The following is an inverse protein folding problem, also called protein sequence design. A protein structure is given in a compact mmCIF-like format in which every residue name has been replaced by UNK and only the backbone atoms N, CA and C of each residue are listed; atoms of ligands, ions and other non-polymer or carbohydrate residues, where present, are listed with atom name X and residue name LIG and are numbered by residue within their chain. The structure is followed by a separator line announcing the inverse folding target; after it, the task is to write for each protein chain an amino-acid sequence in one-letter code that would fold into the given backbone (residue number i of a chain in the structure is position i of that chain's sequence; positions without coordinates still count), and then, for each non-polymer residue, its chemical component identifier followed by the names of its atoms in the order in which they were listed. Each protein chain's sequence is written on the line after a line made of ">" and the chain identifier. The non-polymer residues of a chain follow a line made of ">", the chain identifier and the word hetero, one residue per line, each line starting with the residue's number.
data_IF_080291501579
#
_entry.id   IF_080291501579
#
_cell.length_a   1.000
_cell.length_b   1.000
_cell.length_c   1.000
_cell.angle_alpha   90.00
_cell.angle_beta   90.00
_cell.angle_gamma   90.00
#
_symmetry.space_group_name_H-M   'P 1'
#
loop_
_entity.id
_entity.type
_entity.pdbx_description
1 polymer ?
#
# COMPACT_ATOMS: atom_id res chain seq x y z
N UNK A 1 30.90 28.27 29.63
CA UNK A 1 29.42 28.84 30.00
C UNK A 1 28.04 28.16 29.84
N UNK A 2 27.50 27.68 30.46
CA UNK A 2 26.60 26.44 30.23
C UNK A 2 25.35 26.35 28.98
N UNK A 3 25.68 25.46 27.88
CA UNK A 3 24.93 24.95 27.41
C UNK A 3 23.63 24.46 28.15
N UNK A 4 22.27 24.87 27.53
CA UNK A 4 20.92 24.36 27.95
C UNK A 4 20.48 23.70 26.87
N UNK A 5 20.42 22.52 27.08
CA UNK A 5 19.41 21.76 26.36
C UNK A 5 18.24 21.82 26.50
N UNK A 6 17.35 21.84 25.24
CA UNK A 6 15.42 21.57 25.42
C UNK A 6 15.43 20.34 24.60
N UNK A 7 15.06 19.32 25.80
CA UNK A 7 14.79 17.96 25.38
C UNK A 7 13.01 18.00 25.36
N UNK A 8 12.85 17.83 24.21
CA UNK A 8 11.41 17.10 23.73
C UNK A 8 10.63 16.48 24.12
N UNK A 9 9.86 16.21 24.97
CA UNK A 9 9.46 15.20 25.84
C UNK A 9 7.88 15.26 24.88
N UNK A 10 7.93 13.90 23.93
CA UNK A 10 7.26 13.05 23.44
C UNK A 10 6.31 12.11 24.96
N UNK A 11 5.04 12.63 24.79
CA UNK A 11 3.73 11.93 25.97
C UNK A 11 2.97 11.08 25.33
N UNK A 12 3.53 9.99 25.76
CA UNK A 12 2.86 8.79 25.36
C UNK A 12 1.69 8.30 25.95
N UNK A 13 0.47 8.77 25.63
CA UNK A 13 -0.84 8.00 26.51
C UNK A 13 -1.20 6.77 26.26
N UNK A 14 -0.77 5.79 26.84
CA UNK A 14 -1.17 4.83 27.37
C UNK A 14 -2.61 4.86 28.03
N UNK A 15 -3.82 4.31 27.26
CA UNK A 15 -5.64 4.02 27.96
C UNK A 15 -5.28 2.65 28.40
N UNK A 16 -5.02 2.26 29.67
CA UNK A 16 -5.43 0.82 30.29
C UNK A 16 -7.22 1.20 30.99
N UNK A 17 -8.02 0.08 29.53
CA UNK A 17 -8.67 0.12 30.00
C UNK A 17 -9.03 -1.69 31.03
N UNK A 18 -9.11 -1.14 32.52
CA UNK A 18 -10.01 -2.19 33.49
C UNK A 18 -11.30 -2.78 33.14
N UNK A 19 -11.43 -4.17 32.66
CA UNK A 19 -12.72 -4.64 32.81
C UNK A 19 -12.66 -5.18 34.02
N UNK A 20 -13.40 -4.79 34.64
CA UNK A 20 -14.43 -5.61 36.20
C UNK A 20 -15.31 -6.71 35.45
N UNK A 21 -14.71 -7.78 35.85
CA UNK A 21 -15.98 -8.72 35.81
C UNK A 21 -16.23 -8.93 37.25
N UNK A 22 -17.34 -9.05 36.99
CA UNK A 22 -18.92 -9.55 38.40
C UNK A 22 -18.92 -11.00 37.66
N UNK A 23 -18.35 -12.21 38.73
CA UNK A 23 -18.96 -13.53 38.89
C UNK A 23 -19.83 -13.83 40.27
N UNK A 24 -21.06 -14.83 39.86
CA UNK A 24 -21.77 -14.96 40.78
C UNK A 24 -20.97 -16.20 41.45
N UNK A 25 -21.69 -16.53 42.94
CA UNK A 25 -21.29 -16.96 44.08
C UNK A 25 -21.59 -18.24 43.64
N UNK A 26 -20.47 -19.58 43.91
CA UNK A 26 -21.19 -20.63 44.92
C UNK A 26 -21.88 -21.24 46.11
N UNK A 27 -22.87 -21.98 45.93
CA UNK A 27 -23.24 -22.20 46.97
C UNK A 27 -23.14 -23.87 47.29
N UNK A 28 -22.42 -24.40 48.30
CA UNK A 28 -22.05 -25.72 48.20
C UNK A 28 -23.29 -27.16 49.21
N UNK A 29 -23.09 -28.16 48.37
CA UNK A 29 -23.38 -29.25 49.48
C UNK A 29 -24.74 -29.45 50.16
N UNK A 30 -25.17 -31.29 50.75
CA UNK A 30 -24.32 -32.03 49.70
C UNK A 30 -25.46 -33.36 49.84
N UNK A 31 -25.29 -34.61 49.21
CA UNK A 31 -26.02 -35.92 49.88
C UNK A 31 -26.28 -37.07 49.21
N UNK A 32 -25.28 -38.37 48.95
CA UNK A 32 -25.69 -39.50 49.67
C UNK A 32 -25.79 -40.13 48.29
N UNK A 33 -24.94 -41.07 48.42
CA UNK A 33 -25.08 -42.49 47.34
C UNK A 33 -26.46 -43.11 46.60
N UNK A 34 -26.21 -43.81 45.90
CA UNK A 34 -26.80 -45.78 45.96
C UNK A 34 -26.26 -46.17 44.79
N UNK A 35 -25.55 -47.17 45.02
CA UNK A 35 -25.98 -48.15 43.62
C UNK A 35 -26.85 -49.23 43.40
N UNK A 36 -26.93 -49.23 42.25
CA UNK A 36 -27.18 -50.76 41.58
C UNK A 36 -26.48 -50.68 39.97
N UNK A 37 -25.59 -52.12 40.22
CA UNK A 37 -25.55 -52.75 38.92
C UNK A 37 -26.98 -53.15 37.99
N UNK A 38 -26.92 -53.27 36.77
CA UNK A 38 -27.35 -54.24 35.91
C UNK A 38 -26.40 -54.02 34.23
N UNK A 39 -26.53 -55.35 34.30
CA UNK A 39 -25.50 -55.91 32.88
C UNK A 39 -26.19 -55.37 31.46
N UNK A 40 -25.20 -55.17 30.38
CA UNK A 40 -25.62 -55.38 28.97
C UNK A 40 -26.63 -54.73 28.04
N UNK A 41 -26.07 -54.36 26.76
CA UNK A 41 -26.06 -54.95 25.78
C UNK A 41 -25.67 -54.07 24.56
N UNK A 42 -24.81 -55.02 24.24
CA UNK A 42 -23.57 -54.53 23.10
C UNK A 42 -24.49 -54.15 21.45
N UNK A 43 -24.10 -52.97 21.74
CA UNK A 43 -24.49 -52.54 20.26
C UNK A 43 -23.19 -51.36 19.52
N UNK A 44 -22.78 -51.95 18.77
CA UNK A 44 -21.72 -51.35 18.31
C UNK A 44 -22.31 -50.26 17.49
N UNK A 45 -21.35 -48.62 18.40
CA UNK A 45 -21.23 -47.79 17.19
C UNK A 45 -20.47 -47.91 16.00
N UNK A 46 -20.61 -47.08 15.05
CA UNK A 46 -19.83 -47.31 13.96
C UNK A 46 -19.04 -46.23 14.48
N UNK A 47 -17.68 -46.47 14.11
CA UNK A 47 -15.82 -45.54 14.57
C UNK A 47 -16.46 -44.23 13.48
N UNK A 48 -16.64 -43.41 13.63
CA UNK A 48 -16.18 -41.85 13.39
C UNK A 48 -15.02 -41.94 13.29
N UNK A 49 -14.31 -42.00 11.94
CA UNK A 49 -13.04 -41.63 11.76
C UNK A 49 -12.95 -40.29 11.85
N UNK A 50 -11.82 -39.92 13.12
CA UNK A 50 -11.62 -38.67 13.49
C UNK A 50 -10.67 -38.64 12.13
N UNK A 51 -10.91 -37.51 10.70
CA UNK A 51 -10.09 -37.20 10.10
C UNK A 51 -9.47 -36.46 11.01
N UNK A 52 -7.63 -37.12 10.82
CA UNK A 52 -6.81 -35.81 11.56
C UNK A 52 -7.13 -34.83 10.61
N UNK A 53 -7.25 -33.67 10.95
CA UNK A 53 -7.02 -32.36 10.60
C UNK A 53 -5.50 -32.40 10.39
N UNK A 54 -4.75 -32.41 9.26
CA UNK A 54 -3.70 -31.88 8.53
C UNK A 54 -2.75 -30.75 9.31
N UNK A 55 -2.21 -30.57 10.83
CA UNK A 55 -1.13 -29.54 10.32
C UNK A 55 -1.26 -28.61 9.14
N UNK A 56 -0.91 -27.24 9.38
CA UNK A 56 -1.10 -26.33 8.27
C UNK A 56 -0.09 -26.56 7.06
N UNK A 57 1.38 -27.26 8.03
CA UNK A 57 2.33 -27.05 6.85
C UNK A 57 2.46 -28.93 6.46
N UNK A 58 1.40 -29.77 6.49
CA UNK A 58 1.19 -31.03 6.30
C UNK A 58 -0.24 -31.26 5.01
N UNK A 59 -0.54 -30.00 4.48
CA UNK A 59 -1.24 -29.76 3.83
C UNK A 59 -1.00 -30.23 2.30
N UNK A 60 -1.15 -30.93 2.00
CA UNK A 60 -0.37 -31.42 0.22
C UNK A 60 -1.03 -30.33 -0.92
N UNK A 61 -0.81 -29.68 -1.27
CA UNK A 61 -0.81 -28.55 -2.83
C UNK A 61 -0.71 -29.87 -3.67
N UNK A 62 -1.53 -29.57 -5.09
CA UNK A 62 -1.13 -29.89 -6.48
C UNK A 62 0.14 -29.32 -7.40
N UNK A 63 0.75 -30.03 -7.76
CA UNK A 63 2.01 -29.11 -8.52
C UNK A 63 1.21 -28.39 -9.78
N UNK A 64 1.62 -27.79 -9.82
CA UNK A 64 0.97 -26.54 -11.40
C UNK A 64 2.73 -26.50 -12.14
N UNK A 65 3.56 -27.08 -11.84
CA UNK A 65 4.94 -26.84 -12.01
C UNK A 65 5.19 -25.17 -12.73
N UNK A 66 4.62 -24.10 -12.35
CA UNK A 66 4.95 -23.07 -12.71
C UNK A 66 6.29 -22.87 -12.10
N UNK A 67 7.00 -21.20 -12.46
CA UNK A 67 7.90 -21.12 -11.64
C UNK A 67 7.93 -19.41 -11.73
N UNK A 68 7.31 -18.84 -12.75
CA UNK A 68 6.86 -17.49 -12.52
C UNK A 68 6.16 -16.57 -12.33
N UNK A 69 6.51 -15.37 -11.44
CA UNK A 69 5.07 -14.61 -10.51
C UNK A 69 4.38 -14.66 -11.72
N UNK A 70 5.08 -13.27 -12.23
CA UNK A 70 3.58 -12.47 -13.55
C UNK A 70 2.98 -13.48 -14.12
N UNK A 71 3.47 -14.49 -14.58
CA UNK A 71 3.08 -15.74 -15.31
C UNK A 71 1.93 -16.90 -14.75
N UNK A 72 1.69 -16.73 -13.96
CA UNK A 72 1.21 -16.91 -12.59
C UNK A 72 -0.23 -16.32 -12.54
N UNK A 73 0.14 -15.26 -12.09
CA UNK A 73 -0.84 -14.37 -11.47
C UNK A 73 -1.79 -13.98 -12.67
N UNK A 74 -1.00 -13.33 -14.27
CA UNK A 74 -1.41 -13.06 -15.28
C UNK A 74 -2.56 -14.35 -16.07
N UNK A 75 -2.20 -15.44 -15.54
CA UNK A 75 -2.95 -16.55 -16.28
C UNK A 75 -4.32 -16.58 -15.54
N UNK A 76 -4.26 -16.82 -14.17
CA UNK A 76 -4.93 -16.52 -13.15
C UNK A 76 -6.12 -15.28 -12.75
N UNK A 77 -5.44 -14.42 -13.16
CA UNK A 77 -6.64 -12.71 -13.22
C UNK A 77 -6.40 -11.96 -14.10
N UNK A 78 -6.17 -12.66 -15.36
CA UNK A 78 -5.89 -11.83 -16.92
C UNK A 78 -4.65 -11.39 -17.17
N UNK A 79 -4.51 -11.32 -18.61
CA UNK A 79 -3.15 -11.04 -19.11
C UNK A 79 -2.70 -9.26 -18.86
N UNK A 80 -3.86 -8.54 -18.91
CA UNK A 80 -3.55 -6.60 -18.32
C UNK A 80 -3.33 -6.97 -16.50
N UNK A 81 -3.56 -7.66 -15.48
CA UNK A 81 -2.88 -7.79 -14.54
C UNK A 81 -1.62 -7.50 -14.24
N UNK A 82 -1.44 -6.01 -13.73
CA UNK A 82 -0.37 -5.85 -12.77
C UNK A 82 0.52 -6.26 -11.53
N UNK A 83 1.18 -6.71 -11.86
CA UNK A 83 1.94 -7.99 -11.01
C UNK A 83 3.45 -7.01 -10.57
N UNK A 84 3.56 -5.93 -9.25
CA UNK A 84 4.54 -5.09 -9.57
C UNK A 84 5.03 -5.25 -8.25
N UNK A 85 6.01 -4.53 -8.40
CA UNK A 85 7.17 -4.51 -7.01
C UNK A 85 7.87 -2.99 -6.71
N UNK A 86 8.14 -2.45 -5.49
CA UNK A 86 8.91 -0.89 -5.03
C UNK A 86 10.49 -1.47 -5.68
N UNK A 87 11.08 -0.33 -6.29
CA UNK A 87 12.39 0.45 -6.15
C UNK A 87 12.73 1.38 -6.03
N UNK A 88 13.93 1.83 -5.83
CA UNK A 88 14.46 3.01 -5.26
C UNK A 88 16.28 2.88 -5.89
N UNK A 89 16.60 4.47 -5.88
CA UNK A 89 18.18 4.66 -6.33
C UNK A 89 18.69 3.74 -5.98
N UNK A 90 18.86 2.94 -4.38
CA UNK A 90 20.30 2.22 -3.87
C UNK A 90 19.87 0.88 -4.82
N UNK A 91 18.57 0.41 -5.11
CA UNK A 91 18.21 -1.05 -5.91
C UNK A 91 18.42 -1.08 -7.25
N UNK A 92 17.86 0.06 -7.65
CA UNK A 92 18.00 -0.01 -9.59
C UNK A 92 19.41 -0.57 -9.86
N UNK A 93 20.43 -0.87 -9.33
CA UNK A 93 22.20 -0.96 -9.56
C UNK A 93 21.99 -2.45 -9.03
N UNK A 94 21.10 -2.85 -7.92
CA UNK A 94 21.45 -3.91 -7.84
C UNK A 94 21.38 -5.07 -9.03
N UNK A 95 22.60 -5.85 -9.82
CA UNK A 95 21.84 -6.71 -10.82
C UNK A 95 21.63 -7.96 -9.68
N UNK A 96 21.29 -8.66 -8.97
CA UNK A 96 20.95 -9.35 -8.24
C UNK A 96 19.04 -9.81 -8.14
N UNK A 97 18.80 -8.12 -7.44
CA UNK A 97 17.23 -7.76 -7.61
C UNK A 97 16.80 -7.56 -8.63
N UNK A 98 17.53 -6.68 -9.27
CA UNK A 98 16.88 -6.31 -10.79
C UNK A 98 16.56 -7.63 -11.73
N UNK A 99 17.43 -8.95 -11.76
CA UNK A 99 17.23 -9.85 -12.09
C UNK A 99 15.45 -10.67 -11.72
N UNK A 100 15.46 -10.84 -10.54
CA UNK A 100 14.60 -10.92 -9.64
C UNK A 100 13.00 -10.06 -10.40
N UNK A 101 13.51 -8.76 -10.32
CA UNK A 101 12.00 -7.86 -11.11
C UNK A 101 11.87 -7.63 -12.47
N UNK A 102 13.13 -8.30 -13.24
CA UNK A 102 13.04 -8.44 -14.99
C UNK A 102 12.25 -10.12 -15.13
N UNK A 103 12.79 -10.79 -14.13
CA UNK A 103 11.78 -12.08 -14.27
C UNK A 103 10.79 -12.20 -13.69
N UNK A 104 9.91 -11.52 -12.67
CA UNK A 104 8.95 -12.12 -12.13
C UNK A 104 7.79 -10.76 -11.34
N UNK A 105 8.05 -9.68 -12.66
CA UNK A 105 7.42 -8.60 -12.58
C UNK A 105 6.90 -7.97 -13.56
N UNK A 106 5.72 -7.15 -14.06
CA UNK A 106 5.69 -6.45 -14.93
C UNK A 106 5.72 -4.89 -14.88
N UNK A 107 5.41 -4.62 -13.74
CA UNK A 107 5.95 -3.44 -13.26
C UNK A 107 6.36 -2.82 -12.15
N UNK A 108 7.03 -1.51 -11.77
CA UNK A 108 7.38 -1.23 -10.51
C UNK A 108 6.90 0.08 -10.14
N UNK A 109 7.03 0.68 -9.25
CA UNK A 109 6.96 1.94 -8.39
C UNK A 109 8.36 2.16 -7.78
N UNK A 110 8.26 3.42 -7.29
CA UNK A 110 9.72 4.12 -6.73
C UNK A 110 9.17 4.78 -5.72
N UNK A 111 10.26 3.83 -4.96
CA UNK A 111 9.49 4.04 -3.19
C UNK A 111 9.88 5.53 -2.93
N UNK A 112 10.60 6.66 -3.26
CA UNK A 112 10.13 7.85 -3.26
C UNK A 112 10.57 8.86 -4.14
N UNK A 113 11.37 8.50 -5.44
CA UNK A 113 11.72 9.50 -6.36
C UNK A 113 10.49 10.46 -6.85
N UNK A 114 9.37 9.28 -7.03
CA UNK A 114 8.20 10.16 -7.84
C UNK A 114 7.61 11.43 -6.75
N UNK A 115 7.35 11.01 -5.09
CA UNK A 115 7.02 11.70 -4.21
C UNK A 115 7.65 13.29 -4.54
N UNK A 116 6.40 14.11 -3.97
CA UNK A 116 6.88 15.33 -4.10
C UNK A 116 8.12 16.17 -3.86
N UNK A 117 8.64 16.18 -2.75
CA UNK A 117 9.83 16.34 -2.38
C UNK A 117 11.13 16.30 -3.34
N UNK A 118 10.99 15.10 -4.15
CA UNK A 118 11.92 14.70 -5.08
C UNK A 118 11.64 15.27 -6.64
N UNK A 119 10.56 16.12 -6.42
CA UNK A 119 10.46 16.97 -7.76
C UNK A 119 10.87 18.33 -7.89
N UNK A 120 11.12 19.21 -6.66
CA UNK A 120 11.38 20.15 -6.05
C UNK A 120 12.89 20.47 -6.07
N UNK A 121 13.94 21.91 -7.13
CA UNK A 121 14.89 22.16 -6.34
C UNK A 121 15.70 22.19 -5.46
N UNK A 122 14.82 22.62 -4.37
CA UNK A 122 14.75 23.22 -3.35
C UNK A 122 14.40 22.54 -1.78
N UNK A 123 13.95 21.57 -2.05
CA UNK A 123 13.53 20.51 -1.26
C UNK A 123 13.78 20.90 0.27
N UNK A 124 14.75 21.13 0.91
CA UNK A 124 15.00 21.81 2.05
C UNK A 124 15.07 23.13 2.37
N UNK A 125 14.69 23.64 1.38
CA UNK A 125 14.41 25.68 1.36
C UNK A 125 13.74 26.06 2.13
N UNK A 126 13.77 27.24 3.56
CA UNK A 126 12.87 27.62 4.32
C UNK A 126 12.01 28.48 3.00
N UNK A 127 12.97 28.87 2.15
CA UNK A 127 12.06 29.62 1.06
C UNK A 127 12.91 29.29 -0.19
N UNK A 128 12.31 28.79 -1.20
CA UNK A 128 12.11 28.49 -2.04
C UNK A 128 12.72 29.25 -3.45
N UNK A 129 13.51 29.05 -4.29
CA UNK A 129 13.91 29.70 -5.64
C UNK A 129 12.62 29.46 -7.04
N UNK A 130 12.40 30.38 -7.14
CA UNK A 130 11.13 30.69 -8.57
C UNK A 130 11.89 30.97 -9.63
N UNK A 131 10.90 30.98 -10.67
CA UNK A 131 10.84 31.25 -11.76
C UNK A 131 9.47 31.04 -12.50
N UNK A 132 9.47 31.89 -13.62
CA UNK A 132 8.35 32.07 -14.20
C UNK A 132 8.44 30.62 -15.34
N UNK A 133 6.76 30.35 -14.99
CA UNK A 133 5.86 29.07 -15.71
C UNK A 133 4.46 29.47 -16.38
N UNK A 134 4.12 29.23 -17.49
CA UNK A 134 2.99 29.10 -18.53
C UNK A 134 2.00 28.38 -17.61
N UNK A 135 0.73 29.06 -17.07
CA UNK A 135 -0.05 28.21 -16.53
C UNK A 135 -1.57 28.64 -17.31
N UNK A 136 -2.39 28.39 -18.02
CA UNK A 136 -3.74 28.33 -18.89
C UNK A 136 -3.86 29.83 -19.41
N UNK A 137 -2.23 30.32 -20.36
CA UNK A 137 -2.19 31.44 -20.74
C UNK A 137 -1.95 32.75 -19.61
N UNK A 138 -1.65 32.53 -18.73
CA UNK A 138 -0.88 33.72 -17.94
C UNK A 138 0.65 33.16 -17.04
N UNK A 139 1.35 33.93 -17.02
CA UNK A 139 2.59 33.49 -16.18
C UNK A 139 2.49 33.86 -14.94
N UNK A 140 3.20 32.74 -14.05
CA UNK A 140 3.33 32.41 -12.80
C UNK A 140 4.71 32.43 -12.28
N UNK A 141 4.68 32.64 -10.98
CA UNK A 141 5.89 32.50 -10.23
C UNK A 141 5.78 31.50 -9.87
N UNK A 142 6.77 30.18 -10.21
CA UNK A 142 6.35 29.30 -9.08
C UNK A 142 8.03 28.30 -9.02
N UNK A 143 8.10 27.17 -7.28
CA UNK A 143 9.23 26.90 -7.37
C UNK A 143 9.61 26.01 -8.38
N UNK A 144 11.35 25.96 -8.50
CA UNK A 144 12.07 25.27 -9.67
C UNK A 144 12.30 23.97 -9.61
N UNK A 145 11.22 22.98 -10.20
CA UNK A 145 11.17 21.60 -10.32
C UNK A 145 12.78 21.37 -10.76
N UNK A 146 13.24 20.03 -10.22
CA UNK A 146 13.92 19.14 -10.91
C UNK A 146 13.67 18.04 -10.66
N UNK A 147 13.06 16.99 -11.69
CA UNK A 147 13.06 15.27 -12.19
C UNK A 147 14.46 14.76 -12.22
N UNK A 148 15.77 14.94 -11.91
CA UNK A 148 16.96 14.78 -12.10
C UNK A 148 17.06 13.24 -11.10
N UNK A 149 16.57 13.00 -10.51
CA UNK A 149 16.39 11.58 -9.38
C UNK A 149 15.31 10.82 -9.86
N UNK A 150 14.17 11.01 -10.60
CA UNK A 150 13.08 10.15 -10.61
C UNK A 150 13.49 9.67 -12.11
N UNK A 151 13.99 10.48 -13.07
CA UNK A 151 15.09 10.40 -14.47
C UNK A 151 16.07 9.39 -14.69
N UNK A 152 16.81 9.32 -13.85
CA UNK A 152 17.86 8.52 -14.36
C UNK A 152 17.27 6.97 -13.45
N UNK A 153 16.25 6.73 -12.34
CA UNK A 153 15.76 5.29 -12.55
C UNK A 153 14.97 5.32 -13.91
N UNK A 154 14.50 6.25 -14.21
CA UNK A 154 13.74 5.77 -15.09
C UNK A 154 14.01 5.66 -16.41
N UNK A 155 15.99 5.99 -16.95
CA UNK A 155 16.28 5.97 -17.66
C UNK A 155 17.07 4.74 -17.85
N UNK A 156 17.08 3.98 -17.09
CA UNK A 156 17.51 2.47 -16.96
C UNK A 156 16.63 1.91 -17.29
N UNK A 157 15.24 1.83 -17.23
CA UNK A 157 13.99 0.92 -17.60
C UNK A 157 13.45 1.12 -18.46
N UNK A 158 13.92 2.58 -19.30
CA UNK A 158 13.10 2.60 -20.57
C UNK A 158 14.56 2.17 -21.49
N UNK A 159 15.71 1.89 -21.08
CA UNK A 159 17.08 1.47 -21.76
C UNK A 159 16.52 0.03 -21.66
N UNK A 160 16.35 -0.61 -20.68
CA UNK A 160 15.85 -2.33 -20.82
C UNK A 160 14.35 -2.80 -21.67
N UNK A 161 13.43 -1.75 -21.73
CA UNK A 161 12.14 -1.89 -22.18
C UNK A 161 12.87 -1.55 -23.76
N UNK A 162 13.14 -0.86 -23.86
CA UNK A 162 13.69 -1.06 -25.67
C UNK A 162 14.53 -1.88 -26.16
N UNK A 163 15.56 -2.91 -25.35
CA UNK A 163 16.17 -4.29 -25.74
C UNK A 163 15.23 -4.95 -25.59
N UNK A 164 14.13 -5.12 -24.53
CA UNK A 164 13.30 -6.48 -24.18
C UNK A 164 11.61 -5.25 -24.15
N UNK A 165 11.64 -5.61 -25.49
CA UNK A 165 9.59 -4.85 -26.00
C UNK A 165 8.92 -6.04 -25.31
N UNK A 166 9.42 -7.06 -25.48
CA UNK A 166 8.32 -8.85 -24.94
C UNK A 166 8.41 -8.64 -23.13
N UNK A 167 9.05 -7.80 -22.55
CA UNK A 167 9.32 -7.59 -21.20
C UNK A 167 9.53 -6.70 -20.45
N UNK A 168 8.46 -5.65 -21.22
CA UNK A 168 8.04 -4.31 -20.68
C UNK A 168 7.80 -4.07 -19.22
N UNK A 169 8.43 -3.55 -18.59
CA UNK A 169 8.15 -2.62 -16.93
C UNK A 169 7.86 -2.10 -17.41
N UNK A 170 6.09 -1.76 -16.10
CA UNK A 170 5.11 -0.16 -16.12
C UNK A 170 6.11 0.08 -15.35
N UNK A 171 5.67 1.51 -15.31
CA UNK A 171 5.53 2.21 -14.07
C UNK A 171 4.61 3.10 -13.50
N UNK A 172 4.16 2.36 -11.84
CA UNK A 172 2.93 3.80 -11.19
C UNK A 172 3.59 4.27 -10.82
N UNK A 173 3.16 6.07 -10.98
CA UNK A 173 3.18 7.11 -10.42
C UNK A 173 3.00 7.25 -8.91
N UNK A 174 3.95 7.49 -8.48
CA UNK A 174 3.11 7.67 -6.09
C UNK A 174 4.56 8.82 -5.98
N UNK A 175 3.75 9.79 -5.49
CA UNK A 175 2.67 10.30 -6.04
C UNK A 175 2.43 11.63 -6.17
N UNK A 176 1.20 12.36 -6.11
CA UNK A 176 1.40 13.74 -6.72
C UNK A 176 1.03 14.99 -5.63
N UNK A 177 -0.26 13.88 -4.39
CA UNK A 177 -1.25 14.98 -3.54
C UNK A 177 -1.21 14.31 -2.27
N UNK A 178 -0.16 14.57 -1.38
CA UNK A 178 0.42 13.49 -0.39
C UNK A 178 0.77 14.50 0.88
N UNK A 179 0.01 14.18 2.15
CA UNK A 179 0.39 15.43 3.46
C UNK A 179 1.85 14.93 3.92
N UNK A 180 2.96 13.87 3.91
CA UNK A 180 3.60 13.58 4.11
C UNK A 180 4.69 14.27 2.77
N UNK A 181 5.95 13.77 3.12
CA UNK A 181 6.81 14.52 2.00
C UNK A 181 6.64 15.41 1.14
N UNK A 182 5.50 16.34 1.26
CA UNK A 182 5.58 17.55 0.32
C UNK A 182 6.30 18.62 1.23
N UNK A 183 7.13 19.66 0.81
CA UNK A 183 8.09 20.68 1.35
C UNK A 183 7.12 21.76 2.37
N UNK A 184 7.35 21.89 3.29
CA UNK A 184 6.01 22.63 3.93
C UNK A 184 6.31 24.42 3.27
N UNK A 185 7.35 24.63 3.20
CA UNK A 185 7.03 25.84 2.58
C UNK A 185 6.80 26.06 1.80
N UNK A 186 5.93 24.86 0.57
CA UNK A 186 5.18 24.97 -0.54
C UNK A 186 3.39 25.66 -0.25
N UNK A 187 3.55 25.72 1.12
CA UNK A 187 2.23 26.18 1.34
C UNK A 187 1.77 27.09 1.91
N UNK A 188 3.16 28.02 1.83
CA UNK A 188 3.24 29.72 2.62
C UNK A 188 3.41 30.70 1.88
N UNK A 189 3.22 31.66 1.86
CA UNK A 189 3.37 33.15 1.19
C UNK A 189 5.07 33.20 0.75
N UNK A 190 5.05 33.47 -0.35
CA UNK A 190 6.67 33.18 -0.82
C UNK A 190 7.30 32.14 -0.70
N UNK A 191 6.87 31.13 -0.85
CA UNK A 191 6.79 30.21 -0.44
C UNK A 191 8.29 29.72 0.79
N UNK A 192 7.69 30.50 1.43
CA UNK A 192 8.68 30.74 2.76
C UNK A 192 7.77 30.39 3.90
N UNK A 193 8.17 28.97 4.63
CA UNK A 193 7.99 28.52 5.88
C UNK A 193 7.77 29.60 6.87
N UNK A 194 8.35 30.42 7.11
CA UNK A 194 8.35 31.65 8.08
C UNK A 194 7.05 32.81 7.93
N UNK A 195 6.46 32.19 7.13
CA UNK A 195 5.39 33.25 6.59
C UNK A 195 3.82 32.33 6.95
N UNK A 196 3.02 33.31 6.49
CA UNK A 196 1.60 32.50 6.82
C UNK A 196 1.04 31.66 5.66
N UNK A 197 0.19 30.66 5.70
CA UNK A 197 -0.46 29.49 4.51
C UNK A 197 -0.94 30.89 3.87
N UNK A 198 -0.55 30.11 2.73
CA UNK A 198 -1.56 31.05 1.19
C UNK A 198 -2.62 30.91 1.35
N UNK A 199 -3.45 31.43 0.35
CA UNK A 199 -5.20 31.53 0.63
C UNK A 199 -5.27 30.31 -0.43
N UNK A 200 -6.46 29.80 -0.57
CA UNK A 200 -7.30 28.75 -1.20
C UNK A 200 -6.73 28.84 -2.33
N UNK A 201 -7.77 30.18 -2.94
CA UNK A 201 -6.86 30.32 -4.74
C UNK A 201 -5.84 30.74 -5.22
N UNK A 202 -4.78 30.92 -4.24
CA UNK A 202 -3.30 30.59 -4.53
C UNK A 202 -3.06 29.30 -4.23
N UNK A 203 -3.47 28.67 -3.55
CA UNK A 203 -3.00 26.77 -3.09
C UNK A 203 -3.56 25.86 -4.62
N UNK A 204 -4.80 26.78 -5.55
CA UNK A 204 -5.45 26.16 -6.53
C UNK A 204 -4.56 26.07 -7.49
N UNK A 205 -3.92 27.52 -8.28
CA UNK A 205 -3.15 27.60 -8.96
C UNK A 205 -1.77 26.71 -8.45
N UNK A 206 -1.31 26.94 -7.58
CA UNK A 206 -0.18 26.17 -7.75
C UNK A 206 -0.12 24.61 -7.06
N UNK A 207 -1.36 23.88 -6.95
CA UNK A 207 -1.71 22.33 -6.97
C UNK A 207 -1.90 22.29 -8.74
N UNK A 208 -2.70 23.01 -9.57
CA UNK A 208 -3.06 23.03 -11.01
C UNK A 208 -1.57 22.90 -11.48
N UNK A 209 -0.73 23.56 -11.42
CA UNK A 209 0.94 23.73 -11.93
C UNK A 209 1.79 22.57 -12.04
N UNK A 210 2.02 22.39 -9.98
CA UNK A 210 2.60 21.14 -10.02
C UNK A 210 1.96 19.98 -11.04
N UNK A 211 0.47 19.49 -10.62
CA UNK A 211 0.28 18.23 -10.83
C UNK A 211 0.60 17.93 -12.63
N UNK A 212 0.00 19.29 -13.46
CA UNK A 212 0.39 19.67 -14.42
C UNK A 212 1.80 19.19 -14.79
N UNK A 213 2.85 19.50 -14.78
CA UNK A 213 4.13 19.94 -14.87
C UNK A 213 4.81 18.56 -14.70
N UNK A 214 4.45 17.67 -13.71
CA UNK A 214 4.93 16.39 -12.96
C UNK A 214 4.06 15.69 -14.07
N UNK A 215 3.06 15.51 -14.54
CA UNK A 215 2.26 14.93 -15.80
C UNK A 215 2.59 15.09 -16.60
N UNK A 216 2.88 16.29 -17.36
CA UNK A 216 3.62 16.44 -18.73
C UNK A 216 5.10 16.40 -18.91
N UNK A 217 5.68 16.14 -17.62
CA UNK A 217 6.88 15.54 -17.76
C UNK A 217 6.89 13.80 -17.74
N UNK A 218 6.67 13.31 -17.03
CA UNK A 218 6.69 11.94 -17.06
C UNK A 218 5.38 11.08 -17.84
N UNK A 219 4.50 11.93 -18.66
CA UNK A 219 3.28 10.97 -19.16
C UNK A 219 2.77 11.89 -20.68
N UNK A 220 3.55 13.02 -20.73
CA UNK A 220 2.77 13.91 -21.97
C UNK A 220 3.26 13.35 -23.09
N UNK A 221 2.65 14.18 -24.10
CA UNK A 221 2.68 13.83 -25.49
C UNK A 221 4.45 13.57 -25.58
N UNK A 222 5.14 14.81 -25.76
CA UNK A 222 6.14 14.84 -25.46
C UNK A 222 7.37 14.34 -24.86
N UNK A 223 7.05 13.31 -24.07
CA UNK A 223 7.51 13.11 -23.01
C UNK A 223 8.91 11.73 -23.25
N UNK A 224 9.95 11.66 -22.88
CA UNK A 224 10.41 10.49 -23.11
C UNK A 224 10.35 9.28 -22.29
N UNK A 225 9.49 9.67 -21.69
CA UNK A 225 8.83 8.49 -20.90
C UNK A 225 7.53 7.75 -21.62
N UNK A 226 7.41 8.50 -22.36
CA UNK A 226 5.50 8.66 -22.93
C UNK A 226 5.46 6.80 -22.61
N UNK A 227 4.25 6.13 -22.80
CA UNK A 227 3.68 4.66 -22.43
C UNK A 227 4.24 4.14 -21.18
N UNK A 228 5.29 4.94 -20.51
CA UNK A 228 5.56 3.62 -19.62
C UNK A 228 4.87 3.38 -18.73
N UNK A 229 4.11 5.17 -17.32
CA UNK A 229 2.90 5.13 -16.62
C UNK A 229 2.27 4.47 -17.38
N UNK A 230 1.44 3.31 -16.31
CA UNK A 230 0.32 2.98 -16.16
C UNK A 230 -0.82 3.55 -15.31
N UNK A 231 -0.36 4.38 -14.47
CA UNK A 231 -0.99 5.09 -13.42
C UNK A 231 -0.64 6.00 -12.88
N UNK A 232 -1.40 6.91 -11.64
CA UNK A 232 -1.03 7.65 -10.46
C UNK A 232 -1.41 7.81 -9.63
N UNK A 233 -0.81 7.11 -8.16
CA UNK A 233 -2.08 7.71 -7.44
C UNK A 233 -2.09 9.06 -7.08
N UNK A 234 -2.97 10.06 -7.56
CA UNK A 234 -3.36 11.24 -7.69
C UNK A 234 -3.32 12.23 -6.18
N UNK A 235 -4.12 11.03 -5.30
CA UNK A 235 -4.33 11.41 -3.69
C UNK A 235 -3.45 10.54 -2.88
N UNK A 236 -2.75 10.51 -1.73
CA UNK A 236 -2.64 9.31 -0.77
C UNK A 236 -2.79 10.10 0.72
N UNK A 237 -3.28 8.93 1.02
CA UNK A 237 -3.74 9.14 2.43
C UNK A 237 -4.55 10.39 3.27
N UNK A 238 -5.59 10.70 2.51
CA UNK A 238 -6.13 11.81 2.67
C UNK A 238 -8.06 11.52 3.60
N UNK A 239 -7.62 10.46 4.57
CA UNK A 239 -8.78 9.99 5.25
C UNK A 239 -8.09 9.87 6.37
N UNK A 240 -8.96 10.63 7.42
CA UNK A 240 -8.39 10.26 8.92
C UNK A 240 -8.30 8.76 9.51
N UNK A 241 -7.52 8.40 10.20
CA UNK A 241 -7.40 7.03 10.66
C UNK A 241 -8.80 6.93 11.83
N UNK A 242 -9.09 8.00 12.23
CA UNK A 242 -10.07 8.17 12.64
C UNK A 242 -11.64 7.77 12.70
N UNK A 243 -11.99 6.94 13.47
CA UNK A 243 -13.67 6.27 12.92
C UNK A 243 -14.61 7.30 12.95
N UNK A 244 -15.73 7.68 12.06
CA UNK A 244 -16.51 8.73 11.59
C UNK A 244 -15.88 10.42 11.95
N UNK A 245 -14.56 10.43 11.40
CA UNK A 245 -13.82 11.45 11.44
C UNK A 245 -13.58 11.93 10.11
N UNK A 246 -14.12 11.02 9.22
CA UNK A 246 -14.01 11.66 7.59
C UNK A 246 -12.27 12.07 6.72
N UNK A 247 -11.95 13.36 6.67
CA UNK A 247 -10.51 13.41 6.10
C UNK A 247 -9.98 13.90 7.22
N UNK A 248 -8.40 13.47 6.80
CA UNK A 248 -7.05 13.98 7.56
C UNK A 248 -7.25 15.36 7.62
N UNK A 249 -6.80 16.29 8.65
CA UNK A 249 -7.11 17.18 9.04
C UNK A 249 -5.60 17.99 9.38
N UNK A 250 -5.69 19.78 10.07
CA UNK A 250 -4.33 19.65 10.64
C UNK A 250 -3.50 19.26 11.38
N UNK A 251 -4.81 19.00 12.45
CA UNK A 251 -4.41 18.55 13.62
C UNK A 251 -3.71 16.85 13.64
N UNK A 252 -3.76 16.58 11.90
CA UNK A 252 -3.47 15.26 11.78
C UNK A 252 -2.27 15.21 10.54
N UNK A 253 -1.72 16.74 10.68
CA UNK A 253 -0.25 16.88 10.11
C UNK A 253 -0.78 17.49 8.68
N UNK A 254 -1.69 17.72 8.13
CA UNK A 254 -2.13 17.84 6.90
C UNK A 254 -2.20 19.60 6.58
N UNK A 255 -1.14 20.11 5.75
CA UNK A 255 -0.72 20.96 5.20
C UNK A 255 -1.85 21.50 4.36
N UNK A 256 -2.19 20.68 3.39
CA UNK A 256 -3.56 20.59 2.74
C UNK A 256 -4.83 21.00 3.40
N UNK A 257 -5.05 20.45 3.99
CA UNK A 257 -6.31 20.52 5.14
C UNK A 257 -6.15 21.96 5.72
N UNK A 258 -4.85 22.79 6.07
CA UNK A 258 -4.84 23.70 6.73
C UNK A 258 -5.18 25.05 5.93
N UNK A 259 -4.65 24.65 4.65
CA UNK A 259 -4.97 25.65 3.71
C UNK A 259 -6.37 25.81 3.39
N UNK A 260 -7.04 25.06 2.87
CA UNK A 260 -8.29 24.29 2.12
C UNK A 260 -9.63 24.53 3.56
N UNK A 261 -9.18 23.91 4.82
CA UNK A 261 -10.55 23.58 5.61
C UNK A 261 -11.48 22.84 4.64
N UNK A 262 -11.70 22.17 3.87
CA UNK A 262 -12.48 21.32 3.28
C UNK A 262 -11.34 19.90 2.70
N UNK A 263 -12.31 19.28 2.13
CA UNK A 263 -11.55 18.20 0.64
C UNK A 263 -11.83 18.97 -0.55
N UNK A 264 -11.93 20.16 -0.85
CA UNK A 264 -11.84 20.34 -2.01
C UNK A 264 -10.88 20.13 -2.83
N UNK A 265 -9.47 19.81 -2.12
CA UNK A 265 -8.28 19.93 -2.57
C UNK A 265 -8.19 18.31 -3.45
N UNK A 266 -8.87 17.48 -2.70
CA UNK A 266 -8.56 16.14 -3.15
C UNK A 266 -9.63 16.15 -4.60
N UNK A 267 -10.29 16.56 -4.65
CA UNK A 267 -11.67 16.84 -6.09
C UNK A 267 -10.57 18.03 -6.71
N UNK A 268 -10.04 19.19 -6.38
CA UNK A 268 -8.98 19.92 -7.36
C UNK A 268 -8.10 18.91 -8.06
N UNK A 269 -7.31 18.42 -7.16
CA UNK A 269 -6.28 17.09 -7.67
C UNK A 269 -6.64 15.98 -8.94
N UNK A 270 -7.91 15.56 -8.44
CA UNK A 270 -8.86 14.63 -9.38
C UNK A 270 -9.00 15.27 -10.81
N UNK A 271 -9.25 16.65 -11.14
CA UNK A 271 -9.56 17.50 -11.87
C UNK A 271 -8.53 17.65 -12.69
N UNK A 272 -7.59 17.97 -11.83
CA UNK A 272 -6.05 18.40 -12.66
C UNK A 272 -5.28 17.27 -12.96
N UNK A 273 -5.54 16.04 -12.63
CA UNK A 273 -4.98 15.36 -12.42
C UNK A 273 -6.07 14.49 -14.29
N UNK A 274 -7.51 14.61 -14.26
CA UNK A 274 -8.29 14.52 -15.41
C UNK A 274 -7.51 15.70 -16.39
N UNK A 275 -7.59 16.32 -16.29
CA UNK A 275 -7.05 17.00 -17.34
C UNK A 275 -5.64 17.36 -18.20
N UNK A 276 -4.64 16.84 -17.61
CA UNK A 276 -2.78 16.16 -17.77
C UNK A 276 -3.06 14.82 -17.85
N UNK A 277 -3.41 14.23 -17.57
CA UNK A 277 -2.73 12.76 -17.70
C UNK A 277 -3.54 12.50 -19.01
N UNK A 278 -2.68 11.42 -19.78
CA UNK A 278 -3.76 10.81 -21.08
C UNK A 278 -4.48 9.87 -20.28
N UNK A 279 -5.55 9.40 -21.48
CA UNK A 279 -6.68 8.82 -21.36
C UNK A 279 -6.18 7.00 -20.86
N UNK A 280 -5.42 6.30 -20.96
CA UNK A 280 -5.04 5.54 -20.90
C UNK A 280 -3.54 5.56 -19.66
N UNK A 281 -3.79 6.66 -19.11
CA UNK A 281 -3.07 6.53 -17.55
C UNK A 281 -3.98 6.48 -16.44
N UNK A 282 -4.23 5.36 -15.93
CA UNK A 282 -4.99 5.06 -14.31
C UNK A 282 -5.07 6.68 -13.87
N UNK A 283 -5.75 6.84 -12.71
CA UNK A 283 -5.89 7.98 -11.59
C UNK A 283 -6.59 6.95 -10.49
N UNK A 284 -6.01 6.77 -9.21
CA UNK A 284 -5.84 6.57 -7.90
C UNK A 284 -5.69 7.03 -6.72
N UNK A 285 -7.09 6.71 -5.76
CA UNK A 285 -6.69 6.87 -4.96
C UNK A 285 -6.26 5.60 -3.83
N UNK A 286 -5.26 6.45 -3.22
CA UNK A 286 -4.36 5.05 -2.52
C UNK A 286 -4.23 5.58 -0.73
N UNK A 287 -4.86 4.36 0.09
CA UNK A 287 -4.23 5.17 1.31
C UNK A 287 -4.17 3.25 2.31
N UNK A 288 -3.80 3.44 3.73
CA UNK A 288 -3.61 2.45 4.46
C UNK A 288 -4.34 2.26 5.31
N UNK A 289 -4.50 1.16 6.09
CA UNK A 289 -5.74 0.87 7.03
C UNK A 289 -6.71 0.22 6.66
N UNK A 290 -6.62 0.28 5.20
CA UNK A 290 -8.11 0.18 4.28
C UNK A 290 -8.79 -0.99 4.25
N UNK A 291 -8.47 -2.16 5.70
CA UNK A 291 -9.74 -3.03 5.61
C UNK A 291 -10.66 -2.66 7.27
N UNK A 292 -9.97 -1.81 7.57
CA UNK A 292 -10.82 -1.12 9.07
C UNK A 292 -11.83 -0.68 8.55
N UNK A 293 -12.97 -1.00 9.46
CA UNK A 293 -14.81 -0.20 9.52
C UNK A 293 -14.23 0.83 9.28
N UNK A 294 -13.54 1.56 10.25
CA UNK A 294 -13.75 3.14 10.14
C UNK A 294 -13.20 3.94 9.19
N UNK A 295 -11.83 3.61 8.26
CA UNK A 295 -11.21 4.15 7.41
C UNK A 295 -12.09 3.66 6.16
N UNK A 296 -12.10 1.78 6.21
CA UNK A 296 -13.28 1.98 5.01
C UNK A 296 -14.55 2.95 4.67
N UNK A 297 -15.10 3.40 5.62
CA UNK A 297 -16.11 4.37 5.66
C UNK A 297 -15.73 5.38 5.10
N UNK A 298 -14.33 6.10 5.42
CA UNK A 298 -14.40 7.75 5.49
C UNK A 298 -13.88 7.62 4.07
N UNK A 299 -13.04 6.52 3.59
CA UNK A 299 -12.43 5.90 1.78
C UNK A 299 -13.54 6.02 0.82
N UNK A 300 -14.87 5.51 1.46
CA UNK A 300 -16.05 5.50 0.53
C UNK A 300 -16.48 6.63 0.44
N UNK A 301 -16.28 7.91 1.39
CA UNK A 301 -17.32 8.81 1.34
C UNK A 301 -16.45 9.82 0.42
N UNK A 302 -15.27 9.78 0.46
CA UNK A 302 -13.84 10.59 -0.15
C UNK A 302 -14.32 10.01 -1.77
N UNK A 303 -14.36 8.33 -2.22
CA UNK A 303 -14.47 7.65 -3.69
C UNK A 303 -15.37 8.81 -4.10
N UNK A 304 -16.70 8.39 -3.50
CA UNK A 304 -17.98 9.55 -3.81
C UNK A 304 -17.88 10.27 -3.94
N UNK A 305 -17.32 11.41 -3.05
CA UNK A 305 -17.29 13.03 -3.36
C UNK A 305 -16.46 13.21 -4.63
N UNK A 306 -15.33 12.35 -5.09
CA UNK A 306 -14.39 12.49 -6.61
C UNK A 306 -15.53 11.70 -7.04
N UNK A 307 -15.98 11.05 -7.36
CA UNK A 307 -17.22 10.31 -8.65
C UNK A 307 -18.22 11.47 -8.59
N UNK A 308 -18.60 11.86 -7.69
CA UNK A 308 -19.76 12.66 -7.69
C UNK A 308 -19.42 13.77 -8.82
N UNK A 309 -18.19 14.45 -8.55
CA UNK A 309 -17.70 15.64 -9.45
C UNK A 309 -17.06 15.16 -11.21
N UNK A 310 -17.28 13.78 -11.25
CA UNK A 310 -17.08 13.28 -12.48
C UNK A 310 -17.09 14.00 -13.96
N UNK A 311 -16.49 14.42 -14.58
CA UNK A 311 -16.92 15.15 -16.30
C UNK A 311 -15.70 15.11 -17.17
N UNK A 312 -15.78 15.52 -18.26
CA UNK A 312 -14.83 15.55 -19.14
C UNK A 312 -13.08 16.27 -18.60
N UNK A 313 -12.44 15.59 -19.09
CA UNK A 313 -11.20 16.16 -18.91
C UNK A 313 -10.90 18.24 -18.63
N UNK A 314 -10.61 18.73 -18.17
CA UNK A 314 -11.08 19.95 -17.39
C UNK A 314 -12.47 20.93 -16.75
N UNK A 315 -13.36 19.91 -16.99
CA UNK A 315 -14.36 20.22 -16.57
C UNK A 315 -14.74 19.51 -15.36
N UNK A 316 -14.31 18.29 -15.18
CA UNK A 316 -14.38 17.43 -13.79
C UNK A 316 -13.41 16.39 -13.43
N UNK A 317 -13.72 15.76 -12.56
CA UNK A 317 -12.75 14.32 -12.26
C UNK A 317 -12.54 13.13 -12.87
N UNK A 318 -11.37 12.63 -12.70
CA UNK A 318 -11.98 11.31 -13.46
C UNK A 318 -11.17 10.49 -12.04
N UNK A 319 -11.63 8.85 -11.95
CA UNK A 319 -11.04 8.20 -10.85
C UNK A 319 -11.22 6.51 -10.94
N UNK A 320 -10.79 6.14 -11.41
CA UNK A 320 -10.47 4.70 -12.12
C UNK A 320 -10.55 3.40 -11.11
N UNK A 321 -9.17 3.84 -10.03
CA UNK A 321 -9.62 2.44 -9.32
C UNK A 321 -8.90 3.41 -7.55
N UNK A 322 -9.27 2.15 -6.98
CA UNK A 322 -8.56 2.39 -5.46
C UNK A 322 -7.23 1.43 -4.94
N UNK A 323 -6.19 2.24 -4.62
CA UNK A 323 -4.80 1.59 -3.90
C UNK A 323 -5.30 1.12 -3.04
N UNK A 324 -5.20 0.00 -2.36
CA UNK A 324 -5.28 -0.57 -0.91
C UNK A 324 -3.80 -0.50 -1.09
N UNK A 325 -2.88 0.30 -0.08
CA UNK A 325 -1.77 -0.06 0.21
C UNK A 325 -1.56 -1.61 0.90
N UNK A 326 -2.08 -2.25 1.84
CA UNK A 326 -1.71 -3.39 2.12
C UNK A 326 -1.08 -3.81 3.09
N UNK A 327 -0.68 -2.96 3.64
CA UNK A 327 0.30 -3.09 5.29
C UNK A 327 0.04 -3.91 5.75
N UNK A 328 0.05 -5.01 5.84
CA UNK A 328 -0.38 -6.39 6.80
C UNK A 328 0.51 -6.30 7.78
N UNK A 329 0.01 -7.25 8.86
CA UNK A 329 0.60 -8.61 9.25
C UNK A 329 -0.07 -9.75 9.59
N UNK A 330 0.26 -10.85 10.38
CA UNK A 330 0.35 -11.74 10.44
C UNK A 330 -1.27 -12.34 11.40
N UNK A 331 -1.34 -11.04 11.86
CA UNK A 331 -2.12 -10.82 12.78
C UNK A 331 -3.86 -10.16 11.99
N UNK A 332 -3.40 -9.92 11.64
CA UNK A 332 -4.35 -8.99 10.51
C UNK A 332 -4.24 -7.94 9.37
N UNK A 333 -5.10 -7.50 8.73
CA UNK A 333 -6.72 -8.20 8.75
C UNK A 333 -6.87 -9.40 8.05
N UNK A 334 -8.22 -10.09 8.42
CA UNK A 334 -8.58 -11.36 7.94
C UNK A 334 -8.70 -11.52 6.10
N UNK A 335 -8.43 -12.81 5.44
CA UNK A 335 -8.66 -12.36 4.03
C UNK A 335 -10.27 -12.05 4.14
N UNK A 336 -11.28 -12.06 4.96
CA UNK A 336 -12.36 -11.46 5.06
C UNK A 336 -12.71 -10.27 4.80
N UNK A 337 -11.62 -9.58 5.88
CA UNK A 337 -12.30 -8.01 5.97
C UNK A 337 -11.48 -7.45 5.03
N UNK A 338 -10.46 -8.11 3.92
CA UNK A 338 -9.35 -7.61 3.00
C UNK A 338 -10.53 -7.37 1.47
N UNK A 339 -11.26 -8.99 1.58
CA UNK A 339 -12.09 -9.10 0.20
C UNK A 339 -13.64 -8.04 0.25
N UNK A 340 -13.82 -8.15 2.07
CA UNK A 340 -14.81 -7.50 2.09
C UNK A 340 -14.95 -5.58 1.85
N UNK A 341 -13.45 -5.36 1.55
CA UNK A 341 -13.18 -3.65 1.95
C UNK A 341 -13.25 -4.02 0.31
N UNK A 342 -12.40 -4.52 -0.59
CA UNK A 342 -12.07 -4.43 -1.88
C UNK A 342 -14.00 -4.65 -2.60
N UNK A 343 -14.78 -5.14 -2.12
CA UNK A 343 -15.85 -5.05 -3.11
C UNK A 343 -16.85 -3.61 -2.41
N UNK A 344 -16.98 -3.14 -1.20
CA UNK A 344 -17.21 -1.69 -1.14
C UNK A 344 -16.42 -1.13 -1.90
N UNK A 345 -15.32 -0.66 -1.84
CA UNK A 345 -14.74 0.28 -2.68
C UNK A 345 -15.01 0.06 -4.24
N UNK A 346 -14.95 -1.15 -4.93
CA UNK A 346 -15.70 -1.64 -6.25
C UNK A 346 -16.75 -1.20 -7.03
N UNK A 347 -17.86 -0.34 -5.37
CA UNK A 347 -19.05 -0.11 -5.71
C UNK A 347 -18.82 1.89 -6.43
N UNK A 348 -17.57 2.19 -6.49
CA UNK A 348 -17.09 3.86 -6.70
C UNK A 348 -15.99 3.91 -7.87
N UNK A 349 -15.46 2.52 -8.01
CA UNK A 349 -14.73 2.89 -9.03
C UNK A 349 -14.11 1.42 -9.72
N UNK A 350 -13.51 1.52 -11.15
CA UNK A 350 -13.90 -0.07 -11.56
C UNK A 350 -13.03 -0.57 -11.24
N UNK A 351 -11.92 -0.22 -10.47
CA UNK A 351 -10.21 -1.15 -10.49
C UNK A 351 -10.01 -1.14 -8.95
N UNK A 352 -9.82 -2.37 -8.31
CA UNK A 352 -9.13 -2.43 -7.15
C UNK A 352 -7.66 -2.87 -6.81
N UNK A 353 -6.75 -2.32 -6.29
CA UNK A 353 -5.47 -2.92 -6.62
C UNK A 353 -4.91 -2.82 -5.20
N UNK A 354 -3.80 -3.72 -4.95
CA UNK A 354 -3.17 -3.81 -3.64
C UNK A 354 -2.05 -3.54 -4.30
N UNK A 355 -1.78 -2.19 -3.13
CA UNK A 355 -0.58 -0.51 -4.22
C UNK A 355 0.69 -1.07 -3.39
N UNK A 356 0.84 -1.65 -2.34
CA UNK A 356 2.19 -1.63 -1.38
C UNK A 356 2.38 -2.92 -0.44
N UNK A 357 1.58 -3.82 -0.71
CA UNK A 357 1.47 -5.08 -0.51
C UNK A 357 2.99 -5.84 0.48
N UNK A 358 2.81 -5.58 2.01
CA UNK A 358 3.60 -6.70 2.43
C UNK A 358 2.86 -6.89 3.84
N UNK A 359 3.31 -8.25 3.89
CA UNK A 359 2.62 -9.39 5.29
C UNK A 359 3.75 -9.27 5.79
N UNK A 360 3.93 -8.56 7.14
CA UNK A 360 4.59 -8.49 7.94
C UNK A 360 4.59 -9.40 9.14
N UNK A 361 5.31 -10.80 9.69
CA UNK A 361 5.13 -11.86 10.21
C UNK A 361 6.25 -11.81 11.23
N UNK A 362 6.59 -10.84 11.71
CA UNK A 362 7.91 -10.68 12.74
C UNK A 362 7.47 -10.89 14.55
N UNK A 363 5.90 -10.52 14.26
CA UNK A 363 5.52 -10.55 15.53
C UNK A 363 6.06 -11.90 16.90
N UNK A 364 6.36 -12.88 16.08
CA UNK A 364 6.49 -14.09 16.70
C UNK A 364 8.00 -14.82 16.35
N UNK A 365 8.85 -13.55 15.67
CA UNK A 365 10.64 -14.11 15.83
C UNK A 365 11.03 -13.94 16.88
N UNK A 366 11.71 -15.40 17.32
CA UNK A 366 12.53 -15.09 18.75
C UNK A 366 14.13 -15.59 18.49
N UNK A 367 14.69 -14.98 17.25
CA UNK A 367 15.71 -15.22 16.75
C UNK A 367 15.83 -16.47 16.28
N UNK A 368 15.26 -17.84 16.32
CA UNK A 368 15.54 -18.97 15.88
C UNK A 368 15.22 -19.54 14.57
N UNK A 369 15.62 -20.22 13.84
CA UNK A 369 15.87 -20.77 12.65
C UNK A 369 14.28 -21.66 12.45
N UNK A 370 13.82 -21.86 13.92
CA UNK A 370 12.49 -22.72 14.18
C UNK A 370 11.56 -22.03 13.79
N UNK A 371 11.62 -21.06 14.57
CA UNK A 371 10.51 -19.78 14.90
C UNK A 371 10.56 -19.05 13.09
N UNK A 372 11.42 -18.78 12.91
CA UNK A 372 11.68 -18.17 11.00
C UNK A 372 11.02 -18.80 10.10
N UNK A 373 11.37 -20.57 10.08
CA UNK A 373 10.48 -21.49 9.63
C UNK A 373 8.92 -21.43 9.54
N UNK A 374 8.62 -21.38 10.99
CA UNK A 374 7.09 -21.35 11.35
C UNK A 374 6.63 -20.18 10.52
N UNK A 375 7.31 -19.31 10.65
CA UNK A 375 6.31 -17.63 10.41
C UNK A 375 6.26 -17.68 9.10
N UNK A 376 7.57 -18.35 8.67
CA UNK A 376 7.45 -18.64 6.90
C UNK A 376 6.23 -19.35 6.15
N UNK A 377 6.27 -20.23 7.02
CA UNK A 377 5.17 -21.70 6.52
C UNK A 377 3.68 -20.87 6.29
N UNK A 378 3.46 -20.07 7.86
CA UNK A 378 2.19 -19.02 8.12
C UNK A 378 1.80 -18.42 7.37
N UNK A 379 3.04 -17.70 7.16
CA UNK A 379 2.95 -15.82 5.94
C UNK A 379 2.50 -17.21 4.48
N UNK A 380 3.14 -18.22 3.86
CA UNK A 380 2.81 -18.81 2.60
C UNK A 380 1.21 -19.09 2.92
N UNK A 381 0.30 -20.16 4.13
CA UNK A 381 -0.73 -19.92 4.21
C UNK A 381 -1.42 -19.14 3.91
N UNK A 382 -0.89 -18.27 4.78
CA UNK A 382 -2.06 -16.75 4.52
C UNK A 382 -2.14 -16.34 3.24
N UNK A 383 -0.63 -16.12 2.55
CA UNK A 383 -0.88 -16.27 1.14
C UNK A 383 -1.88 -17.08 -0.11
N UNK A 384 -1.54 -18.21 0.11
CA UNK A 384 -2.41 -19.13 -0.83
C UNK A 384 -4.42 -19.25 -0.28
N UNK A 385 -4.51 -18.66 1.17
CA UNK A 385 -5.58 -18.39 1.70
C UNK A 385 -6.35 -17.66 1.10
N UNK A 386 -5.97 -16.45 0.64
CA UNK A 386 -6.18 -15.05 0.30
C UNK A 386 -6.29 -14.93 -1.12
N UNK A 387 -5.03 -15.97 -1.49
CA UNK A 387 -5.12 -15.71 -3.23
C UNK A 387 -5.97 -16.86 -3.83
N UNK A 388 -6.43 -17.97 -3.25
CA UNK A 388 -7.85 -18.71 -3.77
C UNK A 388 -8.85 -17.91 -3.33
N UNK A 389 -9.18 -17.08 -2.01
CA UNK A 389 -10.48 -16.24 -2.24
C UNK A 389 -10.56 -15.34 -3.47
N UNK A 390 -9.10 -15.00 -3.75
CA UNK A 390 -9.37 -13.75 -4.55
C UNK A 390 -9.50 -13.91 -6.35
N UNK A 391 -9.05 -15.29 -6.15
CA UNK A 391 -9.34 -15.77 -7.62
C UNK A 391 -10.70 -16.28 -7.99
N UNK A 392 -11.44 -17.04 -6.47
CA UNK A 392 -12.90 -17.35 -6.62
C UNK A 392 -13.95 -15.73 -6.87
N UNK A 393 -13.35 -14.86 -6.01
CA UNK A 393 -14.23 -13.48 -6.30
C UNK A 393 -13.73 -13.16 -7.68
N UNK A 394 -12.50 -12.86 -8.39
CA UNK A 394 -12.34 -12.58 -9.38
C UNK A 394 -13.39 -13.24 -10.56
N UNK A 395 -13.37 -14.83 -10.74
CA UNK A 395 -13.89 -15.85 -11.57
C UNK A 395 -15.87 -15.23 -10.93
N UNK A 396 -15.71 -15.11 -9.96
CA UNK A 396 -17.37 -14.46 -10.22
C UNK A 396 -17.63 -12.93 -10.67
N UNK A 397 -16.71 -12.54 -11.38
CA UNK A 397 -16.85 -11.16 -11.42
C UNK A 397 -17.37 -10.20 -10.34
N UNK A 398 -17.07 -10.32 -8.74
CA UNK A 398 -17.64 -9.57 -7.85
C UNK A 398 -16.61 -8.83 -7.34
N UNK A 399 -14.64 -8.86 -7.52
CA UNK A 399 -14.17 -7.56 -7.66
C UNK A 399 -13.59 -7.73 -8.78
N UNK A 400 -13.14 -6.71 -9.50
CA UNK A 400 -11.67 -6.18 -10.63
C UNK A 400 -10.64 -6.05 -9.38
N UNK A 401 -9.53 -7.02 -9.83
CA UNK A 401 -8.76 -6.46 -9.20
C UNK A 401 -7.45 -6.31 -10.56
N UNK A 402 -7.39 -5.09 -10.47
CA UNK A 402 -6.37 -4.57 -11.08
C UNK A 402 -4.52 -4.67 -10.87
N UNK A 403 -4.23 -5.58 -9.91
CA UNK A 403 -3.01 -5.63 -9.60
C UNK A 403 -2.53 -5.51 -8.01
N UNK A 404 -1.25 -6.35 -7.99
CA UNK A 404 -0.47 -6.66 -6.81
C UNK A 404 0.62 -6.23 -7.19
N UNK A 405 1.28 -5.20 -6.04
CA UNK A 405 2.32 -4.75 -5.93
C UNK A 405 2.82 -4.84 -4.69
N UNK A 406 4.13 -5.42 -4.43
CA UNK A 406 4.82 -5.61 -3.39
C UNK A 406 5.91 -4.63 -2.94
N UNK A 407 5.70 -4.55 -1.70
CA UNK A 407 6.36 -3.22 -1.38
C UNK A 407 7.88 -3.55 -0.90
N UNK A 408 8.39 -4.32 -1.42
CA UNK A 408 9.60 -4.70 -1.68
C UNK A 408 9.71 -6.48 -2.06
N UNK A 409 11.37 -6.24 -2.95
CA UNK A 409 11.71 -7.72 -3.58
C UNK A 409 11.73 -8.63 -2.83
N UNK A 410 13.10 -7.80 -1.63
CA UNK A 410 13.32 -9.26 -0.91
C UNK A 410 13.52 -8.10 0.69
N UNK A 411 13.47 -9.44 1.53
CA UNK A 411 13.16 -8.99 3.05
C UNK A 411 14.31 -7.78 3.40
N UNK A 412 15.58 -7.74 3.15
CA UNK A 412 16.52 -7.03 3.67
C UNK A 412 16.37 -5.45 2.84
N UNK A 413 15.72 -5.05 1.57
CA UNK A 413 15.26 -3.93 1.29
C UNK A 413 14.18 -3.59 1.94
N UNK A 414 13.06 -4.18 2.75
CA UNK A 414 11.76 -3.48 3.42
C UNK A 414 11.84 -2.31 3.95
N UNK A 415 11.54 -1.71 3.91
CA UNK A 415 11.20 -0.25 4.46
C UNK A 415 10.96 -0.64 6.17
N UNK A 416 10.08 -1.55 6.44
CA UNK A 416 10.29 -2.22 7.78
C UNK A 416 11.69 -2.69 8.15
N UNK A 417 12.65 -2.54 7.58
CA UNK A 417 14.25 -2.69 8.84
C UNK A 417 14.30 -1.64 9.22
N UNK A 418 14.01 -0.36 8.65
CA UNK A 418 14.08 0.71 9.42
C UNK A 418 13.68 1.09 10.94
N UNK A 419 14.55 1.27 12.17
CA UNK A 419 13.77 1.79 13.24
C UNK A 419 12.66 2.52 13.57
N UNK A 420 12.46 3.54 12.75
CA UNK A 420 11.70 4.18 12.45
C UNK A 420 10.30 4.21 11.58
N UNK A 421 10.10 3.11 11.22
CA UNK A 421 9.11 2.38 10.46
C UNK A 421 8.23 1.82 11.85
N UNK A 422 6.77 1.96 11.62
CA UNK A 422 5.39 1.27 11.96
C UNK A 422 5.13 0.17 12.19
N UNK A 423 6.07 -0.55 11.59
CA UNK A 423 6.15 -2.01 11.78
C UNK A 423 7.84 -1.88 12.41
N UNK A 424 8.55 -1.93 12.53
CA UNK A 424 9.62 -1.62 13.27
C UNK A 424 9.36 -2.74 14.55
N UNK A 425 9.90 -3.78 14.88
CA UNK A 425 9.97 -4.46 16.40
C UNK A 425 9.74 -3.28 16.89
N UNK A 426 9.54 -3.96 18.28
CA UNK A 426 9.38 -2.84 19.70
C UNK A 426 10.82 -1.87 20.07
N UNK A 427 12.05 -3.04 19.78
CA UNK A 427 13.11 -2.40 20.18
C UNK A 427 14.31 -1.74 18.48
N UNK A 428 13.09 -1.83 17.44
CA UNK A 428 13.75 -1.46 16.85
C UNK A 428 15.20 -2.29 16.13
N UNK A 429 15.29 -3.44 16.32
CA UNK A 429 16.22 -4.60 16.29
C UNK A 429 16.01 -5.70 15.18
N UNK A 430 14.68 -5.92 15.35
CA UNK A 430 14.19 -7.33 15.10
C UNK A 430 14.23 -7.12 13.58
N UNK A 431 14.91 -8.16 12.65
CA UNK A 431 14.72 -8.62 11.57
C UNK A 431 13.27 -8.74 10.65
N UNK A 432 12.83 -7.92 10.27
CA UNK A 432 11.41 -8.51 9.52
C UNK A 432 11.68 -9.01 8.39
N UNK A 433 10.11 -9.65 7.99
CA UNK A 433 10.02 -11.29 6.57
C UNK A 433 8.86 -10.36 5.97
N UNK A 434 8.70 -8.99 5.49
CA UNK A 434 7.30 -8.98 4.87
C UNK A 434 7.65 -9.36 3.33
N UNK A 435 8.69 -9.64 2.42
CA UNK A 435 8.86 -9.92 1.14
C UNK A 435 8.39 -11.16 0.43
N UNK A 436 8.43 -11.93 -0.77
CA UNK A 436 8.23 -12.93 -1.45
C UNK A 436 9.52 -13.77 -1.54
N UNK A 437 10.80 -13.06 -1.53
CA UNK A 437 12.31 -13.07 -1.38
C UNK A 437 12.67 -13.02 -0.20
N UNK A 438 13.73 -13.83 0.31
CA UNK A 438 14.78 -13.94 1.70
C UNK A 438 15.76 -13.22 1.01
N UNK A 439 16.53 -12.24 2.09
CA UNK A 439 18.07 -11.68 2.09
C UNK A 439 18.71 -12.45 1.27
N UNK A 440 18.72 -13.44 1.09
CA UNK A 440 19.59 -14.31 0.01
C UNK A 440 19.02 -14.62 -1.74
N UNK A 441 17.92 -13.56 -1.95
CA UNK A 441 17.38 -13.95 -3.20
C UNK A 441 16.47 -15.20 -3.26
N UNK A 442 16.11 -15.92 -2.00
CA UNK A 442 15.57 -17.24 -2.55
C UNK A 442 14.00 -16.96 -2.41
N UNK A 443 13.18 -17.86 -2.75
CA UNK A 443 11.85 -17.56 -2.58
C UNK A 443 11.08 -18.29 -1.41
N UNK A 444 10.33 -17.91 -0.82
CA UNK A 444 10.15 -17.93 0.24
C UNK A 444 8.56 -18.62 0.17
N UNK A 445 8.13 -19.30 1.04
CA UNK A 445 6.63 -20.22 1.13
C UNK A 445 5.74 -19.33 0.48
N UNK A 446 5.51 -18.00 0.94
CA UNK A 446 4.89 -16.65 0.56
C UNK A 446 4.85 -16.68 -1.43
N UNK A 447 6.01 -16.62 -1.56
CA UNK A 447 6.27 -17.08 -3.23
C UNK A 447 5.61 -17.86 -3.91
N UNK A 448 5.87 -19.11 -3.25
CA UNK A 448 5.54 -20.79 -3.62
C UNK A 448 3.71 -20.73 -3.63
N UNK A 449 3.17 -19.82 -2.32
CA UNK A 449 1.88 -19.64 -2.29
C UNK A 449 0.72 -19.26 -3.20
N UNK A 450 1.61 -18.53 -4.49
CA UNK A 450 1.33 -17.78 -5.63
C UNK A 450 1.30 -18.27 -6.85
N UNK A 451 2.67 -19.04 -6.59
CA UNK A 451 3.11 -19.46 -7.91
C UNK A 451 3.02 -21.41 -8.34
N UNK A 452 3.63 -21.91 -7.14
CA UNK A 452 3.21 -23.55 -7.04
C UNK A 452 3.43 -23.92 -5.78
N UNK A 453 2.08 -24.18 -5.34
CA UNK A 453 1.56 -24.50 -3.77
C UNK A 453 2.31 -25.57 -3.19
N UNK A 454 2.22 -26.38 -4.52
CA UNK A 454 2.97 -27.86 -3.83
C UNK A 454 4.28 -27.72 -3.28
N UNK A 455 5.09 -26.57 -3.56
CA UNK A 455 6.77 -26.35 -2.96
C UNK A 455 6.31 -25.16 -1.88
N UNK A 456 5.51 -25.31 -1.10
CA UNK A 456 5.94 -24.02 0.06
C UNK A 456 6.23 -24.85 1.62
N UNK A 457 7.22 -26.05 0.94
CA UNK A 457 8.00 -26.71 2.18
C UNK A 457 9.01 -26.55 1.63
N UNK A 458 9.57 -26.28 0.47
CA UNK A 458 11.21 -26.11 0.01
C UNK A 458 11.73 -25.20 0.90
#
# INVERSE_FOLDING_TARGET
>A
MRKKLNGLLAVLLLGTMLITGCGPKQTSNPGTQKESESESDATQKPSESESETLKPWEKKYEATGRTNLKESITADLGEDTIVGCVINGSTINNEKLMNLVHEHFNAVTFENENKPQFSFADTYAKKSRTTSYELNGQTVEMPILNFNTPDKLLDVLLAWNQEHPDKFIKVRGHVLVWHGQTPEWFFHEDFDESKPYVTKEVMDVRQEWYIKSVLEHFCGEDSKYKGMYYGWDVVNEACSDGTGKGYRKDTEGSSWWAVYQSEEFIVNAFKYANKYAPADVALYYNDYGDCSSGKVSNISKLLAAVKDAEGAPGVGTRIDGMGMQAHYSISGPSTLEMMAAGRIYGKYVDKVMLTEFDWNVNNSYDGTEESKRFMFTKQGQQYKDWYDQLNDLEAKGVVDVAGITVWCVTDQYSWLQSANSAGGGADGKSEQFPALFDSNYQPKPSFWALVDPSRMSE
#
